data_IF_469129063639
#
_entry.id   IF_469129063639
#
_cell.length_a   1.000
_cell.length_b   1.000
_cell.length_c   1.000
_cell.angle_alpha   90.00
_cell.angle_beta   90.00
_cell.angle_gamma   90.00
#
_symmetry.space_group_name_H-M   'P 1'
#
loop_
_entity.id
_entity.type
_entity.pdbx_description
1 polymer ?
#
# COMPACT_ATOMS: atom_id res chain seq x y z
N UNK A 1 22.78 -6.74 -9.66
CA UNK A 1 21.50 -7.95 -8.57
C UNK A 1 21.22 -8.97 -9.48
N UNK A 2 20.98 -9.77 -8.57
CA UNK A 2 20.76 -11.45 -8.90
C UNK A 2 19.65 -11.62 -7.86
N UNK A 3 18.36 -11.71 -8.63
CA UNK A 3 16.88 -12.44 -7.90
C UNK A 3 17.18 -13.86 -7.88
N UNK A 4 16.52 -14.41 -6.80
CA UNK A 4 16.47 -15.77 -6.49
C UNK A 4 15.27 -15.92 -6.51
N UNK A 5 15.00 -17.32 -6.50
CA UNK A 5 13.53 -18.28 -6.82
C UNK A 5 13.09 -17.95 -4.91
N UNK A 6 11.64 -17.85 -4.95
CA UNK A 6 11.42 -17.09 -3.15
C UNK A 6 11.15 -15.49 -2.95
N UNK A 7 12.21 -14.68 -3.63
CA UNK A 7 12.04 -13.35 -3.24
C UNK A 7 11.03 -12.85 -3.73
N UNK A 8 10.80 -11.70 -2.14
CA UNK A 8 9.56 -10.88 -2.88
C UNK A 8 10.21 -9.57 -3.12
N UNK A 9 9.41 -9.03 -4.33
CA UNK A 9 9.41 -8.30 -4.86
C UNK A 9 8.51 -7.76 -5.42
N UNK A 10 8.60 -6.14 -5.96
CA UNK A 10 7.26 -5.29 -6.52
C UNK A 10 7.99 -5.45 -8.09
N UNK A 11 6.85 -4.91 -8.67
CA UNK A 11 6.62 -5.18 -10.24
C UNK A 11 5.96 -3.94 -10.79
N UNK A 12 6.78 -3.47 -10.84
CA UNK A 12 6.79 -2.02 -12.11
C UNK A 12 5.81 -2.19 -12.90
N UNK A 13 4.86 -1.56 -13.73
CA UNK A 13 4.32 -1.43 -15.13
C UNK A 13 4.04 -0.33 -15.53
N UNK A 14 4.25 -0.67 -16.82
CA UNK A 14 4.23 0.62 -17.71
C UNK A 14 2.98 0.73 -18.98
N UNK A 15 1.84 -0.30 -18.45
CA UNK A 15 0.62 -0.53 -19.55
C UNK A 15 0.39 0.91 -18.95
N UNK A 16 -0.15 1.29 -19.85
CA UNK A 16 -1.42 2.51 -19.62
C UNK A 16 -2.42 2.41 -18.88
N UNK A 17 -2.31 3.44 -18.15
CA UNK A 17 -3.60 3.21 -16.87
C UNK A 17 -3.23 2.90 -15.84
N UNK A 18 -1.65 1.75 -15.59
CA UNK A 18 -1.51 2.04 -14.75
C UNK A 18 -0.03 2.05 -14.28
N UNK A 19 0.43 3.22 -14.84
CA UNK A 19 1.90 3.54 -15.08
C UNK A 19 2.14 4.39 -13.43
N UNK A 20 2.92 3.74 -13.06
CA UNK A 20 3.42 4.73 -11.46
C UNK A 20 2.60 3.57 -10.21
N UNK A 21 2.56 2.03 -10.56
CA UNK A 21 1.61 1.20 -9.65
C UNK A 21 2.81 0.20 -9.73
N UNK A 22 2.68 -0.03 -8.16
CA UNK A 22 3.83 -1.48 -7.48
C UNK A 22 2.92 -2.26 -7.25
N UNK A 23 3.24 -4.03 -7.90
CA UNK A 23 2.36 -4.97 -7.20
C UNK A 23 3.12 -5.91 -6.85
N UNK A 24 2.75 -6.68 -5.68
CA UNK A 24 3.72 -6.93 -4.54
C UNK A 24 3.50 -8.58 -5.60
N UNK A 25 4.87 -8.98 -5.65
CA UNK A 25 5.41 -10.09 -6.20
C UNK A 25 5.92 -11.10 -5.36
N UNK A 26 6.32 -12.84 -6.07
CA UNK A 26 7.41 -13.58 -5.62
C UNK A 26 8.16 -13.90 -6.76
N UNK A 27 9.26 -14.45 -7.11
CA UNK A 27 10.02 -14.80 -7.49
C UNK A 27 9.82 -16.20 -7.84
N UNK A 28 9.55 -17.23 -8.74
CA UNK A 28 9.20 -18.38 -8.61
C UNK A 28 10.09 -19.17 -9.89
N UNK A 29 10.74 -18.38 -10.57
CA UNK A 29 11.98 -18.81 -11.62
C UNK A 29 12.84 -17.48 -11.91
N UNK A 30 14.12 -18.10 -12.15
CA UNK A 30 15.35 -16.46 -12.85
C UNK A 30 15.67 -17.89 -14.08
N UNK A 31 16.33 -16.76 -15.01
CA UNK A 31 16.47 -16.91 -16.25
C UNK A 31 17.71 -16.34 -16.57
N UNK A 32 18.14 -16.19 -17.30
CA UNK A 32 19.62 -15.06 -17.84
C UNK A 32 18.99 -13.61 -17.60
N UNK A 33 17.72 -13.43 -18.29
CA UNK A 33 17.35 -11.99 -17.82
C UNK A 33 16.32 -11.24 -17.66
N UNK A 34 15.67 -12.43 -17.65
CA UNK A 34 13.89 -12.27 -17.20
C UNK A 34 13.40 -13.89 -16.11
N UNK A 35 12.39 -13.33 -15.19
CA UNK A 35 11.76 -14.12 -14.37
C UNK A 35 10.78 -14.51 -14.40
N UNK A 36 9.92 -15.38 -13.58
CA UNK A 36 8.44 -15.40 -13.77
C UNK A 36 8.65 -14.99 -12.52
N UNK A 37 7.35 -14.27 -12.72
CA UNK A 37 6.58 -14.09 -11.11
C UNK A 37 5.33 -14.36 -10.98
N UNK A 38 4.52 -14.59 -9.54
CA UNK A 38 3.50 -14.70 -9.05
C UNK A 38 3.42 -13.60 -8.25
N UNK A 39 2.29 -12.74 -8.82
CA UNK A 39 1.44 -12.14 -7.69
C UNK A 39 0.77 -12.21 -6.64
N UNK A 40 0.69 -11.71 -5.47
CA UNK A 40 0.23 -11.92 -4.09
C UNK A 40 -1.19 -11.30 -4.58
N UNK A 41 -1.42 -10.90 -5.25
CA UNK A 41 -3.19 -9.53 -5.26
C UNK A 41 -3.66 -9.47 -6.73
N UNK A 42 -2.77 -10.19 -7.67
CA UNK A 42 -3.89 -10.27 -8.78
C UNK A 42 -4.26 -11.70 -9.14
N UNK A 43 -4.87 -11.75 -9.77
CA UNK A 43 -5.62 -13.09 -10.25
C UNK A 43 -5.38 -12.73 -11.79
N UNK A 44 -5.94 -14.54 -12.21
CA UNK A 44 -6.02 -14.72 -13.61
C UNK A 44 -7.43 -14.22 -13.98
N UNK A 45 -7.73 -13.59 -15.68
CA UNK A 45 -8.95 -13.60 -15.86
C UNK A 45 -10.22 -14.16 -15.29
N UNK A 46 -9.90 -15.36 -14.63
CA UNK A 46 -11.02 -16.30 -14.84
C UNK A 46 -11.02 -16.82 -12.82
N UNK A 47 -10.00 -16.09 -12.34
CA UNK A 47 -10.39 -15.92 -10.94
C UNK A 47 -9.45 -17.03 -10.37
N UNK A 48 -9.54 -18.09 -11.08
CA UNK A 48 -8.85 -19.51 -10.97
C UNK A 48 -7.54 -19.43 -10.07
N UNK A 49 -6.59 -18.90 -10.72
CA UNK A 49 -4.98 -18.78 -9.80
C UNK A 49 -4.63 -17.58 -9.21
N UNK A 50 -3.38 -17.30 -8.71
CA UNK A 50 -2.42 -16.37 -9.57
C UNK A 50 -2.31 -16.11 -10.42
N UNK A 51 -2.16 -14.52 -10.96
CA UNK A 51 -1.53 -14.12 -12.10
C UNK A 51 0.23 -14.30 -11.86
N UNK A 52 0.85 -14.68 -12.88
CA UNK A 52 2.06 -15.18 -13.47
C UNK A 52 2.47 -14.15 -14.58
N UNK A 53 3.45 -13.91 -14.96
CA UNK A 53 4.53 -13.29 -15.53
C UNK A 53 5.77 -13.27 -15.82
N UNK A 54 6.11 -13.39 -17.21
CA UNK A 54 7.59 -13.30 -17.35
C UNK A 54 7.87 -12.29 -17.78
N UNK A 55 9.11 -11.77 -16.75
CA UNK A 55 9.34 -10.28 -16.92
C UNK A 55 10.94 -9.54 -16.63
N UNK A 56 10.78 -8.83 -17.73
CA UNK A 56 12.78 -8.54 -17.70
C UNK A 56 12.98 -7.43 -16.34
N UNK A 57 13.99 -8.03 -15.77
CA UNK A 57 14.89 -7.57 -14.53
C UNK A 57 14.57 -5.88 -14.40
N UNK A 58 14.31 -5.47 -15.44
CA UNK A 58 14.01 -4.12 -15.24
C UNK A 58 12.46 -3.46 -14.85
N UNK A 59 11.71 -4.50 -14.88
CA UNK A 59 10.38 -4.12 -14.60
C UNK A 59 10.34 -4.67 -12.82
N UNK A 60 11.34 -4.90 -12.47
CA UNK A 60 11.53 -5.39 -10.76
C UNK A 60 12.69 -4.45 -9.70
N UNK A 61 11.93 -4.19 -8.77
CA UNK A 61 12.75 -4.13 -7.27
C UNK A 61 12.41 -4.57 -6.29
N UNK A 62 13.23 -5.08 -5.65
CA UNK A 62 13.52 -5.43 -3.84
C UNK A 62 12.44 -5.21 -3.41
N UNK A 63 11.64 -5.50 -2.54
CA UNK A 63 10.73 -5.02 -1.35
C UNK A 63 11.18 -3.79 -0.47
N UNK A 64 10.58 -2.97 -0.76
CA UNK A 64 11.29 -1.28 -0.05
C UNK A 64 11.24 -1.61 1.67
N UNK A 65 12.47 -1.41 2.22
CA UNK A 65 12.94 -1.28 3.56
C UNK A 65 11.67 -0.52 3.79
N UNK A 66 10.74 -1.03 5.34
CA UNK A 66 9.58 -0.39 6.12
C UNK A 66 10.78 1.10 6.48
N UNK A 67 10.29 2.42 6.37
CA UNK A 67 10.47 3.42 6.83
C UNK A 67 9.34 4.01 7.99
N UNK A 68 9.40 4.24 9.22
CA UNK A 68 8.41 4.13 9.81
C UNK A 68 8.98 5.79 10.26
N UNK A 69 7.48 6.26 9.89
CA UNK A 69 7.11 7.94 10.12
C UNK A 69 5.89 8.13 11.32
N UNK A 70 5.63 9.09 11.88
CA UNK A 70 5.01 9.42 12.94
C UNK A 70 3.55 9.85 11.98
N UNK A 71 3.80 10.85 11.19
CA UNK A 71 3.07 11.43 10.47
C UNK A 71 3.46 11.62 9.21
N UNK A 72 2.65 11.83 7.82
CA UNK A 72 2.58 12.82 6.63
C UNK A 72 2.78 13.97 6.56
N UNK A 73 3.79 14.77 5.93
CA UNK A 73 3.37 16.79 5.58
C UNK A 73 3.03 16.91 3.66
N UNK A 74 2.57 18.12 3.91
CA UNK A 74 2.34 18.43 2.59
C UNK A 74 3.43 18.40 1.82
N UNK A 75 3.34 17.89 0.67
CA UNK A 75 4.08 17.69 -0.42
C UNK A 75 5.24 17.04 -0.41
N UNK A 76 5.16 15.69 0.66
CA UNK A 76 5.45 14.51 1.03
C UNK A 76 5.25 13.35 -0.69
N UNK A 77 6.18 12.92 -0.89
CA UNK A 77 5.90 11.74 -1.91
C UNK A 77 5.86 10.36 -1.08
N UNK A 78 4.38 10.04 -1.26
CA UNK A 78 4.15 8.80 -0.90
C UNK A 78 3.91 7.82 -1.93
N UNK A 79 3.72 6.56 -1.70
CA UNK A 79 2.72 5.54 -2.19
C UNK A 79 1.34 5.26 -1.37
N UNK A 80 0.51 5.00 -2.35
CA UNK A 80 -0.92 4.70 -2.04
C UNK A 80 -1.28 3.53 -1.92
N UNK A 81 -1.52 2.87 -1.11
CA UNK A 81 -2.22 1.38 -1.20
C UNK A 81 -3.76 1.42 -1.75
N UNK A 82 -3.90 1.14 -3.30
CA UNK A 82 -5.12 0.98 -3.78
C UNK A 82 -5.05 0.31 -4.77
N UNK A 83 -6.66 -0.65 -5.63
CA UNK A 83 -6.49 -1.45 -6.69
C UNK A 83 -5.43 -2.42 -5.89
N UNK A 84 -4.95 -3.14 -4.93
CA UNK A 84 -4.20 -4.51 -5.07
C UNK A 84 -2.44 -3.61 -5.30
N UNK A 85 -2.40 -2.62 -4.98
CA UNK A 85 -1.03 -1.85 -5.90
C UNK A 85 -0.77 -0.87 -4.96
N UNK A 86 0.40 -0.16 -5.17
CA UNK A 86 1.23 1.07 -4.58
C UNK A 86 1.45 1.79 -5.96
N UNK A 87 0.39 2.87 -5.30
CA UNK A 87 0.78 4.02 -6.14
C UNK A 87 1.34 5.38 -5.71
N UNK A 88 1.83 5.54 -6.62
CA UNK A 88 3.02 7.02 -6.39
C UNK A 88 2.05 8.11 -6.66
N UNK A 89 2.27 9.48 -5.63
CA UNK A 89 1.36 10.16 -5.67
C UNK A 89 2.32 11.08 -4.37
N UNK A 90 1.42 12.72 -4.47
CA UNK A 90 2.00 13.47 -3.97
C UNK A 90 1.02 14.33 -2.50
N UNK A 91 1.45 14.72 -1.30
CA UNK A 91 0.21 14.91 -0.25
C UNK A 91 -0.23 15.94 -1.10
N UNK A 92 -1.79 16.91 -1.36
CA UNK A 92 -1.51 17.90 -1.41
C UNK A 92 -2.51 18.45 -0.30
N UNK A 93 -3.42 18.06 0.31
CA UNK A 93 -4.19 18.16 1.55
C UNK A 93 -4.33 17.13 3.10
N UNK A 94 -4.16 17.99 4.05
CA UNK A 94 -4.21 16.76 5.11
C UNK A 94 -5.65 17.36 6.03
N UNK A 95 -6.70 16.67 6.31
CA UNK A 95 -7.73 17.00 6.98
C UNK A 95 -7.72 15.90 8.28
N UNK A 96 -7.29 16.35 9.06
CA UNK A 96 -6.94 15.98 10.62
C UNK A 96 -8.14 15.91 11.63
N UNK A 97 -9.17 15.69 10.81
CA UNK A 97 -10.34 15.72 11.52
C UNK A 97 -10.72 14.48 12.36
N UNK A 98 -10.61 14.22 13.99
CA UNK A 98 -10.90 13.15 14.83
C UNK A 98 -12.31 12.85 15.26
N UNK A 99 -12.93 11.89 14.64
CA UNK A 99 -14.28 11.81 15.13
C UNK A 99 -14.52 10.83 16.19
N UNK A 100 -15.41 10.55 16.88
CA UNK A 100 -15.61 10.33 18.14
C UNK A 100 -16.52 9.04 17.85
N UNK A 101 -16.46 7.85 18.46
CA UNK A 101 -17.08 6.78 17.91
C UNK A 101 -17.48 6.36 19.50
N UNK A 102 -18.97 6.77 19.71
CA UNK A 102 -19.69 5.75 20.63
C UNK A 102 -20.20 5.08 20.58
N UNK A 103 -19.76 3.74 21.07
CA UNK A 103 -20.23 2.08 21.00
C UNK A 103 -20.98 1.96 22.39
N UNK A 104 -22.47 1.65 22.12
CA UNK A 104 -23.34 1.41 23.35
C UNK A 104 -23.37 0.07 23.42
N UNK A 105 -22.48 -0.46 24.85
CA UNK A 105 -22.34 -1.73 24.93
C UNK A 105 -23.92 -2.71 25.57
N UNK A 106 -24.44 -3.39 24.80
CA UNK A 106 -25.08 -4.08 25.08
C UNK A 106 -24.23 -4.92 26.46
N UNK A 107 -24.46 -5.10 27.56
CA UNK A 107 -23.56 -5.39 29.02
C UNK A 107 -24.86 -7.02 28.71
N UNK A 108 -24.69 -8.07 28.07
CA UNK A 108 -24.63 -9.32 28.61
C UNK A 108 -24.36 -10.14 29.62
N UNK A 109 -25.23 -10.14 30.89
CA UNK A 109 -25.40 -10.67 32.09
C UNK A 109 -26.38 -10.69 32.76
N UNK A 110 -27.27 -11.65 33.29
CA UNK A 110 -28.25 -11.92 33.91
C UNK A 110 -28.23 -11.47 35.36
N UNK A 111 -29.43 -10.94 35.90
CA UNK A 111 -29.23 -10.25 37.30
C UNK A 111 -28.94 -8.74 37.49
N UNK A 112 -29.58 -8.49 36.55
CA UNK A 112 -29.90 -6.89 37.02
C UNK A 112 -29.25 -5.74 37.75
N UNK A 113 -28.27 -5.24 37.54
CA UNK A 113 -28.69 -3.87 37.46
C UNK A 113 -27.43 -3.65 36.18
N UNK A 114 -28.04 -3.20 35.13
CA UNK A 114 -26.95 -2.58 33.73
C UNK A 114 -27.03 -1.55 34.11
N UNK A 115 -25.59 -1.12 34.43
CA UNK A 115 -25.21 0.20 34.02
C UNK A 115 -24.47 0.32 33.03
N UNK A 116 -25.30 1.58 32.19
CA UNK A 116 -24.32 2.17 30.60
C UNK A 116 -23.17 2.70 30.69
N UNK A 117 -22.08 1.74 30.19
CA UNK A 117 -20.88 2.06 30.18
C UNK A 117 -21.07 2.66 28.57
N UNK A 118 -21.21 3.64 27.94
CA UNK A 118 -20.78 4.34 27.08
C UNK A 118 -19.34 4.24 26.57
N UNK A 119 -18.62 3.33 25.85
CA UNK A 119 -16.94 3.35 25.44
C UNK A 119 -17.14 4.32 24.13
N UNK A 120 -16.48 5.53 24.75
CA UNK A 120 -16.07 6.84 23.36
C UNK A 120 -14.95 6.49 23.34
N UNK A 121 -14.63 6.13 22.01
CA UNK A 121 -13.33 5.80 21.65
C UNK A 121 -13.11 6.87 20.92
N UNK A 122 -11.78 7.27 20.61
CA UNK A 122 -11.19 8.78 19.77
C UNK A 122 -10.51 7.68 18.55
N UNK A 123 -11.29 8.40 17.33
CA UNK A 123 -10.93 7.26 15.89
C UNK A 123 -10.03 8.64 15.00
N UNK A 124 -8.92 8.36 15.20
CA UNK A 124 -7.92 9.74 14.46
C UNK A 124 -8.24 8.87 13.34
N UNK A 125 -8.93 9.49 12.28
CA UNK A 125 -9.37 8.86 11.14
C UNK A 125 -8.56 9.91 10.28
N UNK A 126 -7.18 10.66 10.23
CA UNK A 126 -6.42 11.81 9.65
C UNK A 126 -6.43 11.13 8.13
N UNK A 127 -7.04 12.07 6.95
CA UNK A 127 -6.95 11.75 5.87
C UNK A 127 -6.34 12.31 5.44
N UNK A 128 -5.03 12.33 4.42
CA UNK A 128 -4.38 12.67 3.46
C UNK A 128 -4.65 12.22 2.48
N UNK A 129 -4.93 13.88 1.71
CA UNK A 129 -5.32 13.78 0.35
C UNK A 129 -4.28 13.36 -0.69
N UNK A 130 -4.08 12.60 -1.40
CA UNK A 130 -2.79 12.25 -2.21
C UNK A 130 -3.59 12.52 -3.95
N UNK A 131 -2.61 13.39 -4.56
CA UNK A 131 -2.55 13.95 -5.69
C UNK A 131 -1.47 12.85 -6.62
N UNK A 132 -2.39 12.34 -7.42
CA UNK A 132 -1.97 11.02 -8.58
C UNK A 132 -1.49 11.76 -10.02
N UNK A 133 -0.58 11.53 -10.62
CA UNK A 133 0.12 12.02 -11.66
C UNK A 133 -1.20 12.15 -13.01
N UNK A 134 -1.80 11.02 -12.70
CA UNK A 134 -3.11 11.19 -13.68
C UNK A 134 -4.24 12.35 -13.06
N UNK A 135 -4.14 12.92 -12.20
CA UNK A 135 -5.02 14.22 -11.99
C UNK A 135 -5.51 13.97 -11.42
N UNK A 136 -6.16 12.38 -10.62
CA UNK A 136 -6.69 12.47 -9.54
C UNK A 136 -6.03 12.70 -8.33
N UNK A 137 -7.40 13.04 -6.94
CA UNK A 137 -7.03 13.65 -5.83
C UNK A 137 -7.94 12.51 -5.16
N UNK A 138 -7.33 11.72 -3.90
CA UNK A 138 -7.98 10.68 -3.42
C UNK A 138 -7.64 11.07 -1.78
N UNK A 139 -8.73 11.12 -0.84
CA UNK A 139 -7.81 10.75 0.75
C UNK A 139 -7.77 9.46 1.15
N UNK A 140 -6.75 9.28 1.66
CA UNK A 140 -6.57 8.04 2.44
C UNK A 140 -5.79 8.33 4.00
N UNK A 141 -6.37 7.49 4.92
CA UNK A 141 -5.91 7.00 5.88
C UNK A 141 -4.26 6.70 5.73
N UNK A 142 -4.19 6.86 6.82
CA UNK A 142 -2.21 6.96 7.62
C UNK A 142 -1.69 5.47 7.24
N UNK A 143 -2.47 4.45 7.65
CA UNK A 143 -2.16 3.37 7.31
C UNK A 143 -2.52 2.38 6.02
N UNK A 144 -2.93 3.33 5.00
CA UNK A 144 -2.39 2.78 3.55
C UNK A 144 -1.49 3.65 3.14
N UNK A 145 -0.96 4.48 3.60
CA UNK A 145 0.39 5.31 2.91
C UNK A 145 1.61 5.03 3.33
N UNK A 146 2.51 4.90 2.36
CA UNK A 146 3.80 4.72 3.15
C UNK A 146 5.39 5.90 2.42
N UNK A 147 6.23 6.00 2.78
CA UNK A 147 6.99 6.67 2.41
C UNK A 147 7.54 6.01 0.70
N UNK A 148 7.63 7.14 -0.44
CA UNK A 148 7.87 6.61 -1.68
C UNK A 148 9.49 6.53 -1.79
N UNK A 149 9.75 5.61 -2.29
CA UNK A 149 11.15 5.00 -2.09
C UNK A 149 11.43 4.50 -4.10
N UNK A 150 12.80 4.91 -4.51
CA UNK A 150 13.01 4.38 -5.64
C UNK A 150 14.03 3.85 -5.56
N UNK A 151 14.28 2.61 -6.47
CA UNK A 151 15.01 1.61 -6.29
C UNK A 151 16.07 2.20 -7.73
N UNK A 152 17.09 2.90 -7.34
CA UNK A 152 18.45 3.06 -8.47
C UNK A 152 19.41 2.54 -8.24
N UNK A 153 20.25 1.98 -9.25
CA UNK A 153 21.99 1.32 -9.04
C UNK A 153 21.78 1.04 -8.10
N UNK A 154 20.56 0.07 -7.56
CA UNK A 154 20.86 -1.04 -6.89
C UNK A 154 20.68 -0.74 -5.25
N UNK A 155 20.36 0.65 -4.97
CA UNK A 155 20.03 0.96 -3.88
C UNK A 155 18.63 1.87 -3.72
N UNK A 156 18.27 2.02 -2.20
CA UNK A 156 17.25 2.25 -2.33
C UNK A 156 16.70 3.88 -2.17
N UNK A 157 16.89 4.77 -2.64
CA UNK A 157 16.49 6.19 -2.48
C UNK A 157 15.26 6.39 -1.90
N UNK A 158 15.13 7.15 -0.72
CA UNK A 158 14.03 7.95 -0.16
C UNK A 158 13.65 9.79 -0.59
N UNK A 159 12.53 10.03 -0.75
CA UNK A 159 12.57 11.19 -0.56
C UNK A 159 12.34 12.19 0.21
N UNK A 160 12.22 11.14 1.86
CA UNK A 160 12.22 11.61 2.91
C UNK A 160 13.66 11.62 3.35
#
# INVERSE_FOLDING_TARGET
MAYRVGDSVEVFTQEEGFEGSYYAARVLSVEKKQVLVEYKTLLTDDESSWLREMLHFKRLRPRPPEIRVSEFRLNDEVDAYDNDGWWFGKITKIDESKYYAQFDGTGGGGDGVAEPFSQVTVIDESKYYVHFPCGDEIGYPFSQLRVHQEWKDGRWVSSR
#
